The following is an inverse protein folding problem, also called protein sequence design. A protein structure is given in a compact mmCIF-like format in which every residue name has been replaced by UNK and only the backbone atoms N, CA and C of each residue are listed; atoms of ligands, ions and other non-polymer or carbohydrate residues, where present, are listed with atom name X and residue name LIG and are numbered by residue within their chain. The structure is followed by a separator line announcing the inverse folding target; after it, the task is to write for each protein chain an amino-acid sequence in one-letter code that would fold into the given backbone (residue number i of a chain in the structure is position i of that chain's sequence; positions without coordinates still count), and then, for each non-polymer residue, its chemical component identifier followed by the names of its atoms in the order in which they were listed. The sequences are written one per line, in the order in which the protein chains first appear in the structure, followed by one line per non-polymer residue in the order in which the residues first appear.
data_IF_653491164830
#
_entry.id   IF_653491164830
#
_cell.length_a   1.000
_cell.length_b   1.000
_cell.length_c   1.000
_cell.angle_alpha   90.00
_cell.angle_beta   90.00
_cell.angle_gamma   90.00
#
_symmetry.space_group_name_H-M   'P 1'
#
loop_
_entity.id
_entity.type
_entity.pdbx_description
1 polymer ?
#
# COMPACT_ATOMS: atom_id res chain seq x y z
N UNK A 1 7.78 17.62 23.01
CA UNK A 1 8.57 16.10 22.44
C UNK A 1 8.20 15.16 23.11
N UNK A 2 8.27 14.89 24.32
CA UNK A 2 7.87 13.70 24.98
C UNK A 2 6.68 13.82 25.60
N UNK A 3 5.58 14.95 25.76
CA UNK A 3 4.32 14.85 25.99
C UNK A 3 3.78 14.34 24.91
N UNK A 4 3.85 14.71 23.96
CA UNK A 4 3.51 14.46 22.31
C UNK A 4 3.57 13.21 21.93
N UNK A 5 4.57 12.45 22.40
CA UNK A 5 4.76 11.22 22.06
C UNK A 5 4.19 10.33 22.87
N UNK A 6 3.99 10.84 24.17
CA UNK A 6 3.11 9.88 25.49
C UNK A 6 1.32 10.56 24.46
N UNK A 7 1.26 10.99 24.15
CA UNK A 7 -0.37 11.69 23.65
C UNK A 7 -0.52 10.17 22.71
N UNK A 8 0.23 10.51 21.45
CA UNK A 8 0.10 9.23 20.74
C UNK A 8 -0.21 7.66 21.43
N UNK A 9 1.39 7.66 21.51
CA UNK A 9 1.08 6.41 22.84
C UNK A 9 -0.19 6.03 23.39
N UNK A 10 -0.74 6.70 24.11
CA UNK A 10 -2.10 6.62 24.70
C UNK A 10 -3.38 6.76 24.24
N UNK A 11 -2.97 7.02 22.78
CA UNK A 11 -3.67 7.23 22.01
C UNK A 11 -4.07 5.62 21.58
N UNK A 12 -3.31 5.26 20.92
CA UNK A 12 -3.21 3.79 20.45
C UNK A 12 -3.42 2.90 21.32
N UNK A 13 -3.03 2.92 23.06
CA UNK A 13 -3.81 1.73 23.73
C UNK A 13 -5.12 2.43 24.17
N UNK A 14 -5.85 3.61 23.93
CA UNK A 14 -7.15 3.59 23.87
C UNK A 14 -7.88 3.59 22.61
N UNK A 15 -7.41 2.52 21.55
CA UNK A 15 -7.98 1.49 20.53
C UNK A 15 -7.84 3.36 19.58
N UNK A 16 -7.16 4.17 19.46
CA UNK A 16 -7.20 5.13 18.26
C UNK A 16 -6.56 4.72 17.03
N UNK A 17 -7.09 4.76 15.85
CA UNK A 17 -6.94 4.25 14.46
C UNK A 17 -5.79 5.49 13.95
N UNK A 18 -6.39 6.84 13.58
CA UNK A 18 -5.24 7.60 13.64
C UNK A 18 -4.18 7.41 13.89
N UNK A 19 -4.32 7.06 15.33
CA UNK A 19 -2.97 7.46 16.22
C UNK A 19 -1.79 6.00 15.96
N UNK A 20 -2.76 5.00 15.49
CA UNK A 20 -1.84 3.73 15.13
C UNK A 20 -1.25 4.03 13.48
N UNK A 21 -1.89 4.53 12.50
CA UNK A 21 -1.45 5.07 11.56
C UNK A 21 -0.23 5.87 11.90
N UNK A 22 -0.22 7.05 12.42
CA UNK A 22 0.65 7.95 12.90
C UNK A 22 1.75 7.28 13.21
N UNK A 23 1.68 6.01 13.90
CA UNK A 23 3.15 5.33 14.28
C UNK A 23 3.70 4.53 13.01
N UNK A 24 3.05 4.11 11.58
CA UNK A 24 3.51 3.48 10.97
C UNK A 24 4.06 4.48 9.97
N UNK A 25 2.97 5.47 9.49
CA UNK A 25 3.19 5.83 9.09
C UNK A 25 5.20 6.64 8.70
N UNK A 26 5.68 6.27 7.68
CA UNK A 26 7.48 6.57 7.86
C UNK A 26 8.02 7.86 7.33
N UNK A 27 6.81 8.85 6.81
CA UNK A 27 7.01 10.20 6.15
C UNK A 27 7.71 11.17 7.47
N UNK A 28 7.79 11.95 7.04
CA UNK A 28 8.65 13.41 8.03
C UNK A 28 7.06 13.57 8.67
N UNK A 29 6.84 13.38 10.35
CA UNK A 29 5.74 13.44 10.74
C UNK A 29 5.92 14.34 12.03
N UNK A 30 5.29 15.08 12.58
CA UNK A 30 4.83 15.06 14.23
C UNK A 30 4.16 14.98 15.04
N UNK A 31 3.73 14.46 15.77
CA UNK A 31 5.32 14.17 16.58
C UNK A 31 5.91 12.72 15.78
N UNK A 32 7.33 13.14 16.01
CA UNK A 32 8.83 12.18 15.06
C UNK A 32 8.85 10.65 16.11
N UNK A 33 7.54 9.96 16.38
CA UNK A 33 7.82 8.78 17.13
C UNK A 33 6.97 7.73 16.19
N UNK A 34 8.06 6.53 16.24
CA UNK A 34 7.30 5.62 14.72
C UNK A 34 7.29 4.47 15.75
N UNK A 35 6.88 3.38 15.38
CA UNK A 35 6.59 1.81 15.85
C UNK A 35 7.72 1.31 16.36
N UNK A 36 8.92 1.73 15.14
CA UNK A 36 10.63 1.03 15.09
C UNK A 36 11.02 1.80 16.54
N UNK A 37 10.42 2.74 17.34
CA UNK A 37 10.65 3.62 18.72
C UNK A 37 10.28 2.80 19.71
N UNK A 38 9.60 1.43 19.81
CA UNK A 38 8.63 0.75 20.84
C UNK A 38 9.49 -0.58 21.03
N UNK A 39 9.44 -1.27 21.71
CA UNK A 39 10.08 -2.80 21.96
C UNK A 39 9.12 -2.98 21.03
N UNK A 40 10.21 -4.16 20.48
CA UNK A 40 10.23 -5.04 19.63
C UNK A 40 8.65 -6.03 19.72
N UNK A 41 8.26 -6.10 20.81
CA UNK A 41 6.81 -7.11 21.38
C UNK A 41 5.74 -6.39 20.74
N UNK A 42 5.91 -5.24 21.39
CA UNK A 42 4.78 -3.76 21.20
C UNK A 42 4.38 -3.67 19.93
N UNK A 43 5.73 -3.39 18.79
CA UNK A 43 5.60 -3.12 17.37
C UNK A 43 5.25 -3.97 16.75
N UNK A 44 5.37 -5.23 17.11
CA UNK A 44 4.70 -6.52 16.66
C UNK A 44 3.36 -6.49 16.88
N UNK A 45 3.15 -6.31 17.83
CA UNK A 45 1.61 -6.24 18.58
C UNK A 45 0.81 -5.20 17.51
N UNK A 46 0.94 -4.53 17.51
CA UNK A 46 0.45 -2.99 16.96
C UNK A 46 0.32 -3.36 15.28
N UNK A 47 1.65 -3.95 15.11
CA UNK A 47 1.53 -4.56 13.26
C UNK A 47 0.21 -5.09 13.12
N UNK A 48 0.40 -5.89 13.46
CA UNK A 48 -0.66 -7.32 13.81
C UNK A 48 -2.17 -6.80 13.84
N UNK A 49 -2.00 -5.74 14.76
CA UNK A 49 -3.19 -5.10 14.92
C UNK A 49 -4.02 -4.09 13.73
N UNK A 50 -3.15 -3.56 13.15
CA UNK A 50 -2.72 -2.37 12.14
C UNK A 50 -3.34 -3.57 10.99
N UNK A 51 -2.66 -4.40 10.50
CA UNK A 51 -3.09 -5.56 9.58
C UNK A 51 -4.43 -6.09 9.71
N UNK A 52 -4.42 -6.25 10.44
CA UNK A 52 -6.32 -7.14 11.07
C UNK A 52 -7.85 -5.76 10.77
N UNK A 53 -7.09 -4.18 11.31
CA UNK A 53 -7.81 -3.05 10.70
C UNK A 53 -8.17 -3.22 9.44
N UNK A 54 -6.61 -3.44 9.05
CA UNK A 54 -7.13 -2.76 7.47
C UNK A 54 -7.89 -4.21 6.60
N UNK A 55 -7.65 -5.46 7.11
CA UNK A 55 -8.48 -6.33 6.47
C UNK A 55 -9.63 -6.57 6.81
N UNK A 56 -10.67 -5.55 7.65
CA UNK A 56 -11.91 -5.69 8.16
C UNK A 56 -12.53 -4.28 7.57
N UNK A 57 -11.63 -3.09 7.34
CA UNK A 57 -12.02 -1.82 7.27
C UNK A 57 -12.73 -2.03 5.72
N UNK A 58 -13.94 -0.82 5.54
CA UNK A 58 -14.70 -0.80 4.41
C UNK A 58 -13.78 -0.30 3.22
N UNK A 59 -13.89 0.01 2.23
CA UNK A 59 -13.66 0.54 0.84
C UNK A 59 -14.02 1.97 0.99
N UNK A 60 -13.52 2.98 2.05
CA UNK A 60 -13.92 4.40 2.04
C UNK A 60 -12.48 5.06 1.47
N UNK A 61 -12.69 6.39 1.37
CA UNK A 61 -11.31 7.34 1.33
C UNK A 61 -10.82 7.67 3.08
N UNK A 62 -11.46 7.28 3.76
CA UNK A 62 -10.83 7.73 5.08
C UNK A 62 -10.09 6.54 5.78
N UNK A 63 -10.06 5.42 4.79
CA UNK A 63 -8.85 4.29 5.28
C UNK A 63 -7.83 4.09 4.27
N UNK A 64 -7.47 4.91 3.29
CA UNK A 64 -6.64 5.00 2.48
C UNK A 64 -5.45 5.05 2.97
N UNK A 65 -5.29 5.66 4.14
CA UNK A 65 -3.97 5.46 4.76
C UNK A 65 -4.16 4.74 5.34
N UNK A 66 -5.35 3.23 6.17
CA UNK A 66 -4.70 2.52 7.06
C UNK A 66 -4.63 1.26 5.96
N UNK A 67 -4.90 1.40 4.81
CA UNK A 67 -4.58 0.36 3.92
C UNK A 67 -3.54 0.17 3.62
N UNK A 68 -2.86 1.53 3.05
CA UNK A 68 -1.13 1.67 2.94
C UNK A 68 -0.54 1.41 3.80
N UNK A 69 -0.44 1.58 5.03
CA UNK A 69 0.34 1.19 5.94
C UNK A 69 0.48 0.03 6.66
N UNK A 70 -0.53 -0.60 6.21
CA UNK A 70 -0.56 -1.96 6.31
C UNK A 70 0.05 -2.73 4.94
N UNK A 71 -0.26 -2.52 3.96
CA UNK A 71 0.05 -2.98 2.70
C UNK A 71 1.89 -3.06 2.82
N UNK A 72 2.57 -1.48 3.39
CA UNK A 72 3.79 -1.20 3.26
C UNK A 72 4.68 -2.48 4.50
N UNK A 73 3.96 -2.84 5.59
CA UNK A 73 4.47 -4.00 6.36
C UNK A 73 4.77 -5.20 5.79
N UNK A 74 3.48 -5.53 4.74
CA UNK A 74 3.72 -6.61 3.88
C UNK A 74 4.24 -6.86 3.05
N UNK A 75 4.67 -5.34 1.68
CA UNK A 75 4.93 -6.36 0.42
C UNK A 75 6.50 -6.56 0.39
N UNK A 76 7.31 -6.67 1.26
CA UNK A 76 8.70 -7.90 1.34
C UNK A 76 8.56 -8.99 1.88
N UNK A 77 7.44 -9.36 2.56
CA UNK A 77 7.57 -10.60 3.53
C UNK A 77 6.79 -11.75 2.63
N UNK A 78 6.83 -12.69 3.68
CA UNK A 78 6.23 -13.84 2.90
C UNK A 78 4.38 -13.80 2.97
N UNK A 79 4.09 -12.39 3.14
CA UNK A 79 2.11 -11.70 2.72
C UNK A 79 2.37 -10.82 1.81
N UNK A 80 3.53 -11.11 0.28
CA UNK A 80 3.09 -10.01 -0.52
C UNK A 80 1.68 -10.45 -0.87
N UNK A 81 1.31 -10.89 -1.30
CA UNK A 81 -0.10 -11.40 -1.66
C UNK A 81 -1.37 -10.22 -0.65
N UNK A 82 -1.13 -10.56 0.29
CA UNK A 82 -1.97 -9.78 1.53
C UNK A 82 -2.06 -7.78 1.26
N UNK A 83 -0.49 -7.80 1.25
CA UNK A 83 -0.15 -6.00 0.36
C UNK A 83 -0.81 -5.45 -0.59
N UNK A 84 -0.70 -6.59 -1.54
CA UNK A 84 -1.49 -6.41 -3.06
C UNK A 84 -3.01 -6.14 -2.73
N UNK A 85 -3.57 -7.34 -1.82
CA UNK A 85 -4.97 -6.85 -1.79
C UNK A 85 -5.42 -5.73 -0.94
N UNK A 86 -4.78 -5.21 -0.27
CA UNK A 86 -4.60 -3.87 1.00
C UNK A 86 -4.18 -2.94 -0.58
N UNK A 87 -3.55 -2.59 -1.46
CA UNK A 87 -3.22 -1.93 -2.10
C UNK A 87 -4.11 -1.80 -3.18
N UNK A 88 -4.95 -2.67 -3.12
CA UNK A 88 -6.10 -2.86 -4.75
C UNK A 88 -7.08 -1.71 -3.64
N UNK A 89 -7.11 -2.59 -2.20
CA UNK A 89 -8.89 -1.26 -1.95
C UNK A 89 -8.20 0.10 -1.56
N UNK A 90 -6.83 0.10 -1.20
CA UNK A 90 -6.39 1.57 -1.47
C UNK A 90 -6.61 2.13 -2.59
N UNK A 91 -6.23 1.75 -3.47
CA UNK A 91 -6.69 2.20 -5.06
C UNK A 91 -8.14 2.64 -5.53
N UNK A 92 -9.02 1.42 -5.03
CA UNK A 92 -10.69 1.57 -4.91
C UNK A 92 -10.96 2.67 -4.32
N UNK A 93 -10.76 3.04 -2.99
CA UNK A 93 -10.64 4.54 -2.31
C UNK A 93 -10.62 5.95 -3.05
N UNK A 94 -9.98 5.32 -4.26
CA UNK A 94 -9.87 6.54 -5.09
C UNK A 94 -8.16 6.83 -4.98
N UNK A 95 -7.52 6.55 -4.57
CA UNK A 95 -5.83 6.66 -4.23
C UNK A 95 -5.46 6.21 -5.36
N UNK A 96 -4.84 7.96 -5.72
CA UNK A 96 -3.86 7.02 -6.84
C UNK A 96 -2.52 6.69 -7.11
N UNK A 97 -1.90 7.04 -5.79
CA UNK A 97 -0.34 6.16 -5.22
C UNK A 97 -0.41 4.87 -5.54
N UNK A 98 -1.37 3.65 -5.39
CA UNK A 98 -1.59 2.79 -4.62
C UNK A 98 -1.56 1.98 -6.31
N UNK A 99 -1.72 2.74 -7.76
CA UNK A 99 -1.48 2.09 -8.38
C UNK A 99 0.15 2.03 -9.08
N UNK A 100 0.65 3.02 -8.51
CA UNK A 100 2.28 2.95 -8.40
C UNK A 100 2.79 1.84 -7.27
N UNK A 101 2.65 1.81 -6.33
CA UNK A 101 3.00 0.45 -5.59
C UNK A 101 2.56 -0.77 -5.66
N UNK A 102 1.31 -1.10 -6.59
CA UNK A 102 1.12 -1.92 -7.68
C UNK A 102 1.92 -2.16 -8.64
N UNK A 103 2.13 -1.26 -9.08
CA UNK A 103 3.22 -1.66 -10.06
C UNK A 103 4.40 -2.09 -9.59
N UNK A 104 4.68 -1.31 -8.82
CA UNK A 104 6.18 -1.82 -8.31
C UNK A 104 6.26 -2.74 -7.71
N UNK A 105 5.20 -3.60 -6.95
CA UNK A 105 5.48 -4.93 -6.17
C UNK A 105 5.40 -5.84 -7.78
N UNK A 106 4.29 -6.13 -8.43
CA UNK A 106 4.66 -6.55 -9.42
C UNK A 106 5.67 -6.35 -10.44
N UNK A 107 6.39 -5.08 -10.10
CA UNK A 107 7.41 -5.28 -11.30
C UNK A 107 8.88 -5.80 -10.71
N UNK A 108 9.13 -5.43 -9.36
CA UNK A 108 10.42 -5.34 -8.88
C UNK A 108 10.09 -6.44 -8.01
N UNK A 109 9.08 -6.95 -7.22
CA UNK A 109 9.40 -7.99 -6.10
C UNK A 109 8.80 -9.34 -6.90
N UNK A 110 7.95 -9.40 -7.63
CA UNK A 110 7.08 -10.39 -8.82
C UNK A 110 7.60 -10.84 -9.57
N UNK A 111 8.50 -9.73 -10.29
CA UNK A 111 8.49 -9.51 -11.63
C UNK A 111 7.61 -10.71 -12.48
N UNK A 112 6.21 -10.13 -12.28
CA UNK A 112 5.63 -10.38 -13.13
C UNK A 112 4.89 -8.52 -14.04
N UNK A 113 5.94 -8.92 -15.31
CA UNK A 113 5.77 -7.80 -16.34
C UNK A 113 4.29 -7.74 -16.68
N UNK A 114 3.30 -8.78 -16.79
CA UNK A 114 2.06 -7.91 -17.25
C UNK A 114 1.46 -7.61 -16.46
N UNK A 115 1.16 -8.07 -15.02
CA UNK A 115 0.41 -6.67 -13.71
C UNK A 115 1.01 -6.01 -13.82
N UNK A 116 2.18 -5.96 -14.15
CA UNK A 116 3.44 -4.85 -13.53
C UNK A 116 2.45 -3.48 -14.86
N UNK A 117 2.81 -3.85 -16.05
CA UNK A 117 2.51 -3.05 -17.20
C UNK A 117 1.29 -2.54 -16.95
N UNK A 118 0.03 -2.92 -16.45
CA UNK A 118 -1.45 -2.80 -16.23
C UNK A 118 -1.58 -1.74 -15.07
N UNK A 119 -0.86 -2.26 -13.92
CA UNK A 119 -0.62 -0.79 -13.43
C UNK A 119 -0.05 0.12 -12.91
N UNK A 120 1.43 0.26 -14.09
CA UNK A 120 1.78 1.53 -14.87
C UNK A 120 0.96 2.18 -15.57
N UNK A 121 -0.05 1.57 -16.00
CA UNK A 121 -0.97 2.22 -17.06
C UNK A 121 -2.03 3.25 -16.17
N UNK A 122 -2.28 2.59 -15.06
CA UNK A 122 -3.16 3.16 -14.40
C UNK A 122 -2.37 4.24 -13.63
N UNK A 123 -1.37 4.00 -12.88
CA UNK A 123 -0.60 4.93 -12.50
C UNK A 123 -0.08 6.07 -13.81
N UNK A 124 -0.34 6.13 -14.24
CA UNK A 124 0.06 6.90 -15.74
C UNK A 124 1.45 7.20 -15.73
N UNK A 125 2.43 6.05 -15.62
CA UNK A 125 3.65 6.01 -15.04
C UNK A 125 4.55 4.86 -15.93
N UNK A 126 3.77 4.70 -17.09
CA UNK A 126 4.51 3.89 -17.91
C UNK A 126 6.05 3.90 -17.97
N UNK A 127 6.83 3.40 -17.40
CA UNK A 127 8.38 4.12 -17.92
C UNK A 127 8.95 4.05 -19.37
N UNK A 128 9.49 5.94 -19.42
CA UNK A 128 10.12 5.50 -21.04
C UNK A 128 11.11 4.83 -21.31
N UNK A 129 10.62 4.30 -22.80
CA UNK A 129 11.43 2.84 -22.94
C UNK A 129 10.66 1.39 -22.31
N UNK A 130 10.22 1.30 -23.49
CA UNK A 130 9.26 -0.22 -23.18
C UNK A 130 10.72 -1.83 -23.09
N UNK A 131 11.69 -1.01 -22.09
CA UNK A 131 12.41 -2.26 -22.18
C UNK A 131 12.73 -3.30 -20.66
N UNK A 132 11.40 -2.51 -19.76
CA UNK A 132 11.06 -3.52 -18.65
C UNK A 132 9.77 -4.25 -19.15
N UNK A 133 9.11 -4.54 -20.46
CA UNK A 133 8.27 -4.81 -20.95
C UNK A 133 8.47 -5.01 -22.26
N UNK A 134 9.42 -5.60 -22.72
CA UNK A 134 9.74 -5.95 -24.02
C UNK A 134 9.20 -7.21 -24.83
N UNK A 135 9.25 -7.96 -23.49
CA UNK A 135 8.71 -9.44 -23.44
C UNK A 135 6.74 -9.34 -23.66
N UNK A 136 6.37 -8.42 -23.18
CA UNK A 136 4.79 -8.27 -23.65
C UNK A 136 5.24 -7.30 -25.47
N UNK A 137 4.12 -8.73 -26.37
CA UNK A 137 3.52 -7.68 -27.27
C UNK A 137 2.71 -6.65 -27.70
N UNK A 138 3.05 -6.19 -28.79
CA UNK A 138 2.23 -4.97 -28.88
C UNK A 138 0.93 -5.05 -28.85
N UNK A 139 0.39 -6.01 -29.13
CA UNK A 139 -1.26 -6.97 -29.24
C UNK A 139 -1.79 -6.63 -27.47
N UNK A 140 -0.63 -7.32 -26.90
CA UNK A 140 -0.41 -7.56 -25.17
C UNK A 140 -0.79 -6.32 -24.70
N UNK A 141 -0.07 -5.21 -25.19
CA UNK A 141 0.24 -4.12 -24.48
C UNK A 141 -1.37 -2.96 -24.52
N UNK A 142 -1.91 -3.35 -25.97
CA UNK A 142 -2.90 -2.71 -26.21
C UNK A 142 -4.17 -3.49 -26.02
N UNK A 143 -3.76 -4.68 -25.53
CA UNK A 143 -4.79 -5.30 -24.24
C UNK A 143 -5.11 -4.93 -23.18
N UNK A 144 -3.94 -4.83 -22.46
CA UNK A 144 -3.53 -4.45 -21.03
C UNK A 144 -3.74 -3.10 -20.83
N UNK A 145 -3.70 -2.14 -21.90
CA UNK A 145 -4.05 -0.92 -21.76
C UNK A 145 -5.63 -0.67 -21.76
N UNK A 146 -6.38 -1.24 -22.80
CA UNK A 146 -7.56 -1.28 -22.77
C UNK A 146 -8.55 -1.66 -21.61
N UNK A 147 -8.19 -2.83 -20.56
CA UNK A 147 -8.30 -3.01 -19.44
C UNK A 147 -7.74 -2.00 -18.12
N UNK A 148 -6.94 -1.25 -18.50
CA UNK A 148 -6.68 -0.66 -17.30
C UNK A 148 -7.40 0.94 -17.09
N UNK A 149 -8.20 1.03 -18.35
CA UNK A 149 -8.72 2.40 -18.87
C UNK A 149 -10.12 1.56 -18.26
N UNK A 150 -10.81 0.51 -18.10
CA UNK A 150 -11.77 -0.12 -17.40
C UNK A 150 -11.91 -0.02 -16.14
N UNK A 151 -12.60 1.04 -15.70
CA UNK A 151 -12.86 1.51 -14.19
C UNK A 151 -13.36 0.68 -13.55
N UNK A 152 -14.27 -0.68 -14.27
CA UNK A 152 -15.10 -2.16 -13.08
C UNK A 152 -13.81 -2.60 -13.20
N UNK A 153 -13.28 -2.88 -13.39
CA UNK A 153 -12.27 -4.31 -13.58
C UNK A 153 -10.69 -3.43 -12.74
N UNK A 154 -11.37 -4.36 -10.98
CA UNK A 154 -10.37 -4.05 -10.05
C UNK A 154 -8.82 -4.67 -10.32
N UNK A 155 -8.75 -6.00 -10.65
CA UNK A 155 -7.11 -6.40 -11.09
C UNK A 155 -7.42 -7.66 -12.13
N UNK A 156 -6.61 -7.73 -12.76
CA UNK A 156 -6.12 -8.64 -13.15
C UNK A 156 -4.98 -10.26 -13.32
#
# INVERSE_FOLDING_TARGET
MEVENELVTAGVKKGSVPALIHLFDSGIKWPPISYTDLPDNESQRLGQRLISLAESAPVTKENAALFFEAAELLKYSTHTAKAIDLYVKAWQTGAPWAASELAYIYDEILNDKTRAYFWYVRARNVPVGTESFKSLSAEEKLTLQSKAHDTNLVNI
#
